data_IF_818460230871
#
_entry.id   IF_818460230871
#
_cell.length_a   1.000
_cell.length_b   1.000
_cell.length_c   1.000
_cell.angle_alpha   90.00
_cell.angle_beta   90.00
_cell.angle_gamma   90.00
#
_symmetry.space_group_name_H-M   'P 1'
#
loop_
_entity.id
_entity.type
_entity.pdbx_description
1 polymer ?
#
# COMPACT_ATOMS: atom_id res chain seq x y z
N UNK A 1 -6.54 -13.24 18.70
CA UNK A 1 -6.82 -11.93 17.77
C UNK A 1 -6.10 -11.46 17.86
N UNK A 2 -5.12 -10.44 18.64
CA UNK A 2 -4.10 -9.83 18.26
C UNK A 2 -2.67 -10.17 17.65
N UNK A 3 -2.36 -11.05 17.65
CA UNK A 3 -1.30 -12.25 17.07
C UNK A 3 -1.77 -11.95 15.43
N UNK A 4 -3.17 -12.55 15.22
CA UNK A 4 -3.69 -12.26 13.81
C UNK A 4 -3.49 -11.18 12.86
N UNK A 5 -3.99 -10.15 13.80
CA UNK A 5 -3.79 -8.63 13.58
C UNK A 5 -2.62 -8.34 13.31
N UNK A 6 -1.41 -8.18 13.96
CA UNK A 6 0.17 -8.48 14.03
C UNK A 6 0.37 -9.29 12.47
N UNK A 7 0.31 -9.88 12.28
CA UNK A 7 0.30 -11.00 11.17
C UNK A 7 -0.77 -10.31 9.98
N UNK A 8 -1.65 -10.15 9.74
CA UNK A 8 -1.91 -9.55 8.86
C UNK A 8 -1.11 -7.88 8.37
N UNK A 9 -1.05 -7.55 9.24
CA UNK A 9 -0.10 -6.10 9.26
C UNK A 9 1.25 -6.50 8.43
N UNK A 10 1.81 -7.54 9.15
CA UNK A 10 3.15 -7.70 8.09
C UNK A 10 3.01 -8.35 6.92
N UNK A 11 1.76 -9.00 6.41
CA UNK A 11 1.44 -9.45 5.35
C UNK A 11 1.58 -7.95 4.40
N UNK A 12 0.46 -7.39 4.80
CA UNK A 12 0.01 -6.39 4.17
C UNK A 12 1.44 -4.78 4.28
N UNK A 13 1.89 -5.28 4.97
CA UNK A 13 3.69 -4.32 4.95
C UNK A 13 4.23 -5.09 3.69
N UNK A 14 4.55 -5.78 3.72
CA UNK A 14 5.33 -6.56 2.67
C UNK A 14 4.72 -6.55 1.31
N UNK A 15 3.38 -6.65 1.09
CA UNK A 15 2.49 -6.50 -0.25
C UNK A 15 2.89 -4.92 -0.43
N UNK A 16 2.75 -4.46 0.80
CA UNK A 16 2.95 -2.62 -0.30
C UNK A 16 4.20 -2.13 -0.36
N UNK A 17 5.21 -2.83 0.10
CA UNK A 17 6.57 -2.64 -0.24
C UNK A 17 6.47 -2.62 -2.09
N UNK A 18 6.27 -4.21 -2.46
CA UNK A 18 6.01 -4.79 -3.33
C UNK A 18 5.41 -3.12 -4.48
N UNK A 19 4.35 -3.30 -4.41
CA UNK A 19 3.88 -2.65 -4.90
C UNK A 19 3.98 -1.19 -5.14
N UNK A 20 4.72 -0.48 -3.90
CA UNK A 20 5.32 0.72 -4.23
C UNK A 20 6.67 0.40 -4.91
N UNK A 21 7.14 -0.84 -4.87
CA UNK A 21 8.38 -0.62 -6.00
C UNK A 21 8.30 -0.86 -7.39
N UNK A 22 6.69 -1.20 -7.47
CA UNK A 22 6.38 -1.43 -9.03
C UNK A 22 5.62 -0.26 -9.31
N UNK A 23 5.54 0.90 -8.76
CA UNK A 23 4.89 1.81 -8.70
C UNK A 23 5.69 2.91 -9.25
N UNK A 24 7.02 2.97 -8.49
CA UNK A 24 8.40 3.59 -8.51
C UNK A 24 8.82 3.08 -10.09
N UNK A 25 8.64 2.34 -10.75
CA UNK A 25 9.16 1.50 -12.25
C UNK A 25 8.27 1.80 -12.83
N UNK A 26 6.92 1.97 -13.12
CA UNK A 26 6.34 2.58 -14.02
C UNK A 26 6.25 3.92 -13.87
N UNK A 27 6.70 4.61 -12.41
CA UNK A 27 6.65 5.90 -12.90
C UNK A 27 8.08 6.42 -13.96
N UNK A 28 8.97 5.78 -13.21
CA UNK A 28 10.74 5.72 -13.98
C UNK A 28 10.37 5.77 -15.61
N UNK A 29 9.50 4.47 -15.69
CA UNK A 29 9.55 4.43 -17.37
C UNK A 29 8.70 5.47 -17.76
N UNK A 30 7.44 6.12 -17.04
CA UNK A 30 6.73 7.23 -18.01
C UNK A 30 7.51 8.35 -17.99
N UNK A 31 8.25 8.87 -17.34
CA UNK A 31 9.02 9.69 -16.89
C UNK A 31 9.88 9.65 -18.36
N UNK A 32 10.83 8.78 -18.35
CA UNK A 32 11.61 8.07 -19.26
C UNK A 32 10.89 8.46 -20.55
N UNK A 33 9.80 7.87 -21.21
CA UNK A 33 9.20 7.89 -22.51
C UNK A 33 8.36 9.40 -22.59
N UNK A 34 8.90 10.78 -21.47
CA UNK A 34 7.89 11.39 -21.47
C UNK A 34 6.53 11.79 -21.42
N UNK A 35 6.09 10.98 -21.22
CA UNK A 35 4.15 10.18 -20.52
C UNK A 35 4.14 10.94 -19.24
N UNK A 36 2.92 11.77 -19.14
CA UNK A 36 1.96 12.54 -18.06
C UNK A 36 2.21 11.28 -17.02
N UNK A 37 2.39 11.10 -15.86
CA UNK A 37 2.48 9.91 -14.66
C UNK A 37 0.66 10.16 -14.76
N UNK A 38 0.17 11.51 -14.76
CA UNK A 38 -1.45 11.39 -14.03
C UNK A 38 -2.37 11.05 -15.18
N UNK A 39 -1.75 10.70 -16.48
CA UNK A 39 -2.74 10.42 -17.55
C UNK A 39 -2.11 8.60 -18.00
N UNK A 40 -1.55 8.07 -17.42
CA UNK A 40 -1.01 6.93 -17.77
C UNK A 40 -1.87 5.76 -17.07
N UNK A 41 -2.42 5.13 -17.57
CA UNK A 41 -3.62 3.91 -17.19
C UNK A 41 -2.62 3.09 -15.89
N UNK A 42 -1.75 2.78 -17.02
CA UNK A 42 -1.16 1.33 -15.38
C UNK A 42 -0.12 2.37 -14.39
N UNK A 43 -0.13 3.31 -14.36
CA UNK A 43 0.69 3.91 -13.22
C UNK A 43 -0.75 4.50 -11.87
N UNK A 44 -1.56 4.62 -13.05
CA UNK A 44 -2.81 5.28 -11.92
C UNK A 44 -3.99 4.08 -11.62
N UNK A 45 -3.84 3.04 -12.04
CA UNK A 45 -4.36 1.24 -11.63
C UNK A 45 -3.14 1.01 -10.41
N UNK A 46 -1.74 1.13 -10.82
CA UNK A 46 -0.99 0.79 -9.44
C UNK A 46 -0.94 1.63 -8.28
N UNK A 47 -1.43 3.07 -8.54
CA UNK A 47 -1.74 4.00 -7.57
C UNK A 47 -3.03 3.76 -7.06
N UNK A 48 -3.87 3.11 -7.36
CA UNK A 48 -5.26 2.72 -6.49
C UNK A 48 -5.13 1.40 -5.62
N UNK A 49 -4.40 0.70 -6.28
CA UNK A 49 -3.48 -0.70 -5.86
C UNK A 49 -3.17 -0.29 -4.30
N UNK A 50 -1.97 1.18 -4.08
CA UNK A 50 -1.12 1.16 -2.91
C UNK A 50 -1.94 1.69 -2.13
N UNK A 51 -2.99 2.68 -2.56
CA UNK A 51 -4.00 3.49 -2.07
C UNK A 51 -4.39 2.53 -0.85
N UNK A 52 -5.12 1.53 -1.67
CA UNK A 52 -5.81 0.49 -0.67
C UNK A 52 -5.17 -0.24 -0.24
N UNK A 53 -4.31 -0.75 -0.09
CA UNK A 53 -2.96 -1.77 0.81
C UNK A 53 -2.93 -0.16 2.08
N UNK A 54 -2.70 0.88 1.78
CA UNK A 54 -2.03 1.87 2.72
C UNK A 54 -3.32 2.08 3.71
N UNK A 55 -4.45 2.38 3.55
CA UNK A 55 -5.79 2.00 3.68
C UNK A 55 -6.25 0.66 4.65
N UNK A 56 -6.06 -0.25 4.22
CA UNK A 56 -5.96 -1.53 4.95
C UNK A 56 -4.77 -1.70 5.95
N UNK A 57 -3.81 -1.19 5.61
CA UNK A 57 -2.80 -1.43 7.09
C UNK A 57 -3.36 -0.34 8.01
N UNK A 58 -3.63 0.84 7.71
CA UNK A 58 -4.11 1.90 8.71
C UNK A 58 -5.15 1.18 9.28
N UNK A 59 -5.97 1.17 8.58
CA UNK A 59 -7.18 0.09 10.12
C UNK A 59 -6.96 -1.20 10.40
N UNK A 60 -6.04 -1.56 10.20
CA UNK A 60 -5.20 -2.88 10.75
C UNK A 60 -4.45 -2.31 12.19
N UNK A 61 -3.92 -1.10 12.13
CA UNK A 61 -2.85 -0.59 12.85
C UNK A 61 -4.06 -0.22 14.40
N UNK A 62 -4.86 0.57 13.64
CA UNK A 62 -6.33 1.19 14.29
C UNK A 62 -6.75 0.19 15.30
N UNK A 63 -6.87 -0.81 14.59
CA UNK A 63 -7.67 -2.01 15.64
C UNK A 63 -6.73 -3.10 16.33
N UNK A 64 -5.92 -2.84 16.49
CA UNK A 64 -4.74 -3.17 17.02
C UNK A 64 -4.42 -2.00 18.36
N UNK A 65 -4.38 -0.81 18.13
CA UNK A 65 -4.28 0.27 19.22
C UNK A 65 -5.15 0.10 20.17
N UNK A 66 -6.92 -0.17 19.46
CA UNK A 66 -8.11 -0.20 20.42
C UNK A 66 -7.90 -1.36 21.01
N UNK A 67 -6.98 -2.18 20.97
CA UNK A 67 -7.36 -3.63 21.63
C UNK A 67 -5.72 -3.46 22.75
N UNK A 68 -5.10 -2.73 22.55
CA UNK A 68 -3.99 -2.30 23.78
C UNK A 68 -4.62 -1.30 24.17
N UNK A 69 -5.91 -0.35 24.27
CA UNK A 69 -6.04 0.34 25.15
C UNK A 69 -7.50 -0.15 25.92
N UNK A 70 -7.76 -1.62 25.67
CA UNK A 70 -9.07 -1.91 26.04
C UNK A 70 -8.49 -3.08 27.12
N UNK A 71 -6.88 -3.10 27.72
CA UNK A 71 -6.42 -4.09 28.41
C UNK A 71 -5.57 -3.26 29.28
#
# INVERSE_FOLDING_TARGET
MKKEIERKIQQVSAELRQEKDALDALALECIKQGRSLAEDENVLRQNEKVDTLVLTELRLREMLEERESEQ
#
